data_IF_436650622591
#
_entry.id   IF_436650622591
#
_cell.length_a   1.000
_cell.length_b   1.000
_cell.length_c   1.000
_cell.angle_alpha   90.00
_cell.angle_beta   90.00
_cell.angle_gamma   90.00
#
_symmetry.space_group_name_H-M   'P 1'
#
loop_
_entity.id
_entity.type
_entity.pdbx_description
1 polymer ?
#
# COMPACT_ATOMS: atom_id res chain seq x y z
N UNK A 1 10.45 6.93 -15.89
CA UNK A 1 10.51 7.64 -14.79
C UNK A 1 10.92 6.86 -13.41
N UNK A 2 12.07 7.84 -12.77
CA UNK A 2 12.33 7.44 -11.71
C UNK A 2 11.73 7.35 -10.55
N UNK A 3 11.21 6.46 -9.51
CA UNK A 3 10.34 7.06 -8.47
C UNK A 3 11.05 7.91 -7.53
N UNK A 4 9.80 8.43 -7.11
CA UNK A 4 10.67 9.63 -5.44
C UNK A 4 9.87 9.34 -4.78
N UNK A 5 10.39 9.50 -3.66
CA UNK A 5 10.31 9.41 -1.83
C UNK A 5 9.06 11.05 -1.92
N UNK A 6 7.93 10.63 -1.33
CA UNK A 6 7.39 11.79 -0.66
C UNK A 6 6.73 11.80 0.41
N UNK A 7 7.32 12.01 1.75
CA UNK A 7 7.70 11.41 2.83
C UNK A 7 6.51 12.21 4.27
N UNK A 8 5.73 11.79 4.47
CA UNK A 8 4.42 12.41 5.38
C UNK A 8 4.65 12.20 6.74
N UNK A 9 4.44 13.05 7.67
CA UNK A 9 4.16 12.85 9.01
C UNK A 9 2.97 11.86 9.47
N UNK A 10 3.16 11.44 10.36
CA UNK A 10 1.70 10.47 11.00
C UNK A 10 1.52 11.41 12.24
N UNK A 11 -0.23 12.18 11.59
CA UNK A 11 -1.14 12.47 12.52
C UNK A 11 -2.40 11.64 13.79
N UNK A 12 -1.86 11.69 14.57
CA UNK A 12 -2.90 11.02 15.43
C UNK A 12 -4.19 11.32 15.99
N UNK A 13 -4.65 12.69 15.10
CA UNK A 13 -5.74 13.59 14.60
C UNK A 13 -5.67 14.42 13.72
N UNK A 14 -6.36 14.29 12.39
CA UNK A 14 -6.04 15.23 11.53
C UNK A 14 -5.71 14.32 9.92
N UNK A 15 -4.97 15.31 9.31
CA UNK A 15 -4.18 14.56 8.62
C UNK A 15 -2.97 14.72 8.18
N UNK A 16 -2.18 13.63 7.67
CA UNK A 16 -0.81 13.65 6.88
C UNK A 16 -0.32 14.71 6.47
N UNK A 17 0.62 15.55 7.62
CA UNK A 17 1.33 16.59 6.36
C UNK A 17 2.78 15.92 5.63
N UNK A 18 2.44 16.74 3.94
CA UNK A 18 3.54 16.14 3.16
C UNK A 18 5.05 17.06 3.61
N UNK A 19 6.16 16.27 3.72
CA UNK A 19 7.33 17.36 4.34
C UNK A 19 8.08 16.94 2.77
N UNK A 20 8.95 17.70 2.61
CA UNK A 20 10.54 17.09 1.49
C UNK A 20 11.53 16.76 2.21
N UNK A 21 12.36 15.53 1.53
CA UNK A 21 12.92 14.62 2.49
C UNK A 21 14.32 15.89 3.21
N UNK A 22 14.38 16.66 2.86
CA UNK A 22 15.43 17.16 3.64
C UNK A 22 14.65 18.20 5.10
N UNK A 23 12.94 17.92 5.31
CA UNK A 23 12.84 19.06 6.53
C UNK A 23 12.52 17.55 7.00
N UNK A 24 12.33 16.18 7.08
CA UNK A 24 12.81 15.41 7.44
C UNK A 24 13.78 14.65 8.69
N UNK A 25 15.17 15.63 7.95
CA UNK A 25 16.06 15.91 9.00
C UNK A 25 16.53 16.96 9.50
N UNK A 26 15.85 18.09 8.74
CA UNK A 26 16.36 19.47 9.77
C UNK A 26 14.91 19.56 10.57
N UNK A 27 13.90 19.05 10.64
CA UNK A 27 13.16 18.49 11.76
C UNK A 27 13.54 17.56 13.25
N UNK A 28 14.30 17.37 12.44
CA UNK A 28 15.31 16.40 13.52
C UNK A 28 13.73 14.37 13.84
N UNK A 29 13.42 14.28 12.22
CA UNK A 29 12.08 13.13 12.69
C UNK A 29 12.93 12.26 12.71
N UNK A 30 14.36 12.11 12.02
CA UNK A 30 15.19 11.07 11.45
C UNK A 30 16.79 11.52 11.21
N UNK A 31 17.84 10.69 11.92
CA UNK A 31 18.97 11.17 12.09
C UNK A 31 19.42 11.18 10.18
N UNK A 32 20.47 12.02 9.77
CA UNK A 32 20.55 11.94 8.33
C UNK A 32 20.94 10.75 7.68
N UNK A 33 21.81 9.72 8.50
CA UNK A 33 22.05 8.68 7.98
C UNK A 33 21.30 7.39 8.16
N UNK A 34 20.28 7.57 9.07
CA UNK A 34 19.37 6.43 9.21
C UNK A 34 18.16 7.39 8.07
N UNK A 35 17.96 8.27 7.59
CA UNK A 35 17.15 8.45 6.89
C UNK A 35 17.72 7.96 4.94
N UNK A 36 18.97 8.08 5.21
CA UNK A 36 19.57 7.76 4.10
C UNK A 36 19.66 6.35 3.75
N UNK A 37 19.66 5.60 4.35
CA UNK A 37 19.18 4.50 4.70
C UNK A 37 17.53 3.58 4.41
N UNK A 38 16.57 4.48 5.05
CA UNK A 38 15.21 4.44 4.40
C UNK A 38 14.56 4.84 3.02
N UNK A 39 16.16 5.89 2.53
CA UNK A 39 15.18 6.27 1.17
C UNK A 39 16.15 5.13 0.28
N UNK A 40 17.01 4.90 -0.07
CA UNK A 40 17.77 3.68 -0.19
C UNK A 40 17.12 2.64 -0.51
N UNK A 41 16.50 2.09 1.02
CA UNK A 41 16.00 0.79 0.72
C UNK A 41 14.20 1.05 0.43
N UNK A 42 13.70 2.10 0.53
CA UNK A 42 12.18 2.10 -0.09
C UNK A 42 12.34 1.78 -1.73
N UNK A 43 13.14 2.62 -2.20
CA UNK A 43 13.56 2.98 -3.33
C UNK A 43 14.10 1.07 -4.14
N UNK A 44 14.53 0.67 -3.70
CA UNK A 44 15.21 -0.38 -4.25
C UNK A 44 13.76 -1.41 -3.84
N UNK A 45 13.16 -1.70 -2.82
CA UNK A 45 11.94 -2.14 -3.02
C UNK A 45 11.08 -2.24 -3.60
N UNK A 46 10.52 -0.62 -3.80
CA UNK A 46 9.44 -0.16 -4.46
C UNK A 46 10.36 -0.86 -6.32
N UNK A 47 11.09 -0.77 -6.68
CA UNK A 47 11.40 -0.89 -7.69
C UNK A 47 11.24 -2.29 -7.84
N UNK A 48 11.91 -3.08 -6.89
CA UNK A 48 11.79 -4.89 -7.05
C UNK A 48 10.10 -4.97 -7.06
N UNK A 49 9.43 -4.20 -6.78
CA UNK A 49 8.04 -4.67 -6.17
C UNK A 49 7.05 -4.43 -7.89
N UNK A 50 7.81 -2.73 -8.44
CA UNK A 50 7.05 -2.74 -9.52
C UNK A 50 7.62 -3.63 -10.49
N UNK A 51 8.82 -4.58 -10.48
CA UNK A 51 9.06 -5.59 -11.69
C UNK A 51 8.14 -6.61 -11.33
N UNK A 52 7.75 -7.20 -10.22
CA UNK A 52 7.43 -8.16 -9.83
C UNK A 52 6.00 -7.82 -10.24
N UNK A 53 5.24 -6.77 -9.94
CA UNK A 53 3.75 -6.35 -10.15
C UNK A 53 3.81 -6.75 -11.82
N UNK A 54 4.30 -5.92 -12.17
CA UNK A 54 4.57 -5.82 -13.93
C UNK A 54 4.88 -7.54 -15.05
N UNK A 55 5.39 -8.17 -14.20
CA UNK A 55 5.25 -9.56 -14.70
C UNK A 55 4.18 -10.28 -14.31
N UNK A 56 3.18 -10.00 -13.70
CA UNK A 56 1.99 -10.62 -13.21
C UNK A 56 0.90 -9.49 -13.50
N UNK A 57 1.42 -8.67 -14.99
CA UNK A 57 0.02 -7.60 -15.68
C UNK A 57 -0.42 -6.75 -15.10
N UNK A 58 0.21 -6.37 -13.66
CA UNK A 58 0.05 -4.93 -12.68
C UNK A 58 0.87 -4.07 -12.53
N UNK A 59 0.24 -2.97 -12.89
CA UNK A 59 0.99 -1.53 -12.56
C UNK A 59 0.90 -1.05 -11.61
N UNK A 60 1.82 -0.53 -10.62
CA UNK A 60 2.62 -0.41 -9.06
C UNK A 60 2.83 1.21 -8.97
N UNK A 61 1.71 2.06 -8.82
CA UNK A 61 1.61 3.26 -9.12
C UNK A 61 2.40 4.08 -8.05
N UNK A 62 1.91 3.80 -6.37
CA UNK A 62 2.42 4.31 -5.38
C UNK A 62 2.49 3.06 -4.44
N UNK A 63 3.28 3.54 -3.19
CA UNK A 63 2.80 2.87 -2.34
C UNK A 63 3.48 3.19 -0.89
N UNK A 64 2.45 3.07 0.23
CA UNK A 64 3.28 3.57 1.47
C UNK A 64 4.20 2.88 2.13
N UNK A 65 5.37 3.04 2.72
CA UNK A 65 5.89 2.21 3.89
C UNK A 65 5.80 2.91 5.04
N UNK A 66 6.05 1.85 6.38
CA UNK A 66 6.27 2.42 7.83
C UNK A 66 7.75 1.98 8.03
N UNK A 67 8.14 2.76 8.96
CA UNK A 67 9.67 2.13 9.03
C UNK A 67 9.82 2.39 10.45
N UNK A 68 10.19 1.36 11.32
CA UNK A 68 10.69 1.89 13.04
C UNK A 68 12.31 1.49 12.86
N UNK A 69 12.61 2.01 14.27
CA UNK A 69 14.02 1.36 14.33
C UNK A 69 13.86 -0.24 15.29
N UNK A 70 14.82 -0.80 14.92
CA UNK A 70 15.14 -1.99 15.60
C UNK A 70 15.80 -2.14 17.44
N UNK A 71 16.34 -2.62 17.86
CA UNK A 71 16.87 -2.67 19.03
C UNK A 71 18.61 -1.84 19.02
N UNK A 72 18.97 -2.15 17.74
CA UNK A 72 20.34 -1.21 17.35
C UNK A 72 20.43 -0.04 17.16
N UNK A 73 19.26 -0.09 16.50
CA UNK A 73 18.99 1.53 15.92
C UNK A 73 18.87 1.64 14.50
N UNK A 74 19.08 -0.02 13.95
CA UNK A 74 19.13 -0.13 12.15
C UNK A 74 17.42 0.42 11.99
N UNK A 75 17.65 0.77 10.84
CA UNK A 75 15.97 1.28 10.02
C UNK A 75 15.45 -0.25 9.67
N UNK A 76 14.15 -0.42 10.20
CA UNK A 76 13.04 -1.97 9.77
C UNK A 76 12.37 -1.65 9.41
N UNK A 77 11.61 -2.50 8.48
CA UNK A 77 10.10 -2.02 8.28
C UNK A 77 9.22 -2.87 8.70
N UNK A 78 8.07 -1.68 8.81
CA UNK A 78 7.23 -2.24 10.02
C UNK A 78 5.88 -1.86 8.95
N UNK A 79 4.71 -2.54 9.85
CA UNK A 79 3.51 -2.36 9.14
C UNK A 79 3.44 -3.52 8.33
N UNK A 80 2.37 -3.12 7.13
CA UNK A 80 2.17 -4.04 5.81
C UNK A 80 2.85 -3.34 4.67
N UNK A 81 3.40 -4.07 3.63
CA UNK A 81 3.72 -3.70 2.74
C UNK A 81 3.52 -4.12 1.21
N UNK A 82 2.99 -3.39 0.41
CA UNK A 82 2.54 -4.37 -1.31
C UNK A 82 1.23 -5.13 -0.89
N UNK A 83 0.46 -4.10 -0.23
CA UNK A 83 -1.32 -4.74 -0.36
C UNK A 83 -1.85 -3.98 -0.88
N UNK A 84 -3.15 -4.28 -0.99
CA UNK A 84 -3.90 -3.32 -1.49
C UNK A 84 -4.72 -2.61 -1.04
N UNK A 85 -4.46 -2.09 0.33
CA UNK A 85 -4.31 -0.91 1.63
C UNK A 85 -3.43 0.42 1.48
N UNK A 86 -1.81 -0.83 1.31
CA UNK A 86 -0.88 0.63 1.28
C UNK A 86 -0.70 0.80 -0.26
N UNK A 87 -0.76 -0.10 -1.03
CA UNK A 87 -0.64 0.46 -2.73
C UNK A 87 -1.67 0.66 -3.63
N UNK A 88 -1.63 1.66 -4.89
CA UNK A 88 -2.29 1.36 -5.54
C UNK A 88 -1.30 0.60 -6.94
N UNK A 89 -2.35 -0.45 -7.47
CA UNK A 89 -2.72 -1.63 -8.62
C UNK A 89 -3.58 -1.03 -9.86
N UNK A 90 -2.74 -1.10 -10.32
CA UNK A 90 -4.28 -1.26 -12.28
C UNK A 90 -3.51 -1.98 -13.03
N UNK A 91 -4.79 -2.10 -13.41
CA UNK A 91 -4.15 -3.06 -14.74
C UNK A 91 -3.61 -3.12 -15.62
N UNK A 92 -2.22 -3.77 -16.18
CA UNK A 92 -1.73 -3.45 -16.80
C UNK A 92 -2.02 -3.29 -18.60
N UNK A 93 -3.06 -4.28 -18.81
CA UNK A 93 -3.69 -4.50 -20.00
C UNK A 93 -5.14 -3.03 -20.37
N UNK A 94 -5.01 -2.51 -19.37
CA UNK A 94 -5.98 -0.99 -20.04
C UNK A 94 -4.85 -0.40 -19.52
N UNK A 95 -4.35 0.00 -18.53
CA UNK A 95 -3.18 1.30 -18.22
C UNK A 95 -2.89 2.19 -19.34
N UNK A 96 -2.30 1.85 -20.10
CA UNK A 96 -1.90 3.03 -21.64
C UNK A 96 -3.25 3.85 -21.82
N UNK A 97 -4.43 2.74 -22.44
CA UNK A 97 -5.59 3.34 -23.27
C UNK A 97 -6.00 4.27 -22.43
N UNK A 98 -6.37 3.29 -20.82
CA UNK A 98 -7.04 4.99 -20.27
C UNK A 98 -6.47 6.07 -19.84
N UNK A 99 -5.13 5.86 -19.62
CA UNK A 99 -4.08 7.01 -19.58
C UNK A 99 -4.66 8.06 -20.74
N UNK A 100 -4.31 7.74 -21.45
CA UNK A 100 -4.41 8.41 -23.05
C UNK A 100 -5.48 8.80 -23.26
N UNK A 101 -7.13 8.37 -23.27
CA UNK A 101 -7.97 8.67 -23.55
C UNK A 101 -8.88 9.13 -22.07
N UNK A 102 -7.91 10.15 -20.66
CA UNK A 102 -8.49 10.62 -19.89
C UNK A 102 -9.46 9.64 -18.85
N UNK A 103 -9.75 8.49 -18.94
CA UNK A 103 -10.33 7.47 -18.43
C UNK A 103 -9.71 7.00 -17.08
N UNK A 104 -11.05 6.62 -16.12
CA UNK A 104 -10.72 6.27 -14.90
C UNK A 104 -10.01 4.73 -15.15
N UNK A 105 -8.57 4.48 -14.51
CA UNK A 105 -8.03 3.45 -14.52
C UNK A 105 -8.88 2.26 -13.25
N UNK A 106 -8.31 0.91 -13.92
CA UNK A 106 -8.69 0.20 -13.48
C UNK A 106 -8.01 -0.61 -12.27
N UNK A 107 -8.62 0.02 -10.73
CA UNK A 107 -8.24 0.19 -9.87
C UNK A 107 -8.01 -1.54 -9.03
N UNK A 108 -7.12 -2.10 -8.91
CA UNK A 108 -7.39 -3.96 -8.16
C UNK A 108 -7.69 -3.33 -6.54
N UNK A 109 -7.11 -2.09 -6.00
CA UNK A 109 -6.71 -1.91 -4.62
C UNK A 109 -7.85 -0.70 -3.85
N UNK A 110 -7.48 -0.25 -2.76
CA UNK A 110 -8.08 0.17 -2.03
C UNK A 110 -9.23 1.15 -2.33
N UNK A 111 -8.56 1.98 -3.65
CA UNK A 111 -8.67 3.10 -4.35
C UNK A 111 -10.00 2.74 -5.08
N UNK A 112 -10.28 1.40 -5.42
CA UNK A 112 -11.82 0.94 -6.33
C UNK A 112 -12.82 1.42 -5.53
N UNK A 113 -12.86 1.08 -4.04
CA UNK A 113 -13.65 1.08 -3.15
C UNK A 113 -13.66 2.67 -2.79
N UNK A 114 -12.52 3.46 -2.52
CA UNK A 114 -12.89 5.10 -2.46
C UNK A 114 -13.84 5.62 -3.32
N UNK A 115 -13.34 5.42 -5.26
CA UNK A 115 -14.19 5.99 -6.13
C UNK A 115 -15.47 5.35 -6.17
N UNK A 116 -15.69 4.28 -6.02
CA UNK A 116 -17.14 3.76 -6.28
C UNK A 116 -18.03 3.93 -4.93
N UNK A 117 -17.42 4.02 -4.06
CA UNK A 117 -18.32 4.28 -2.26
C UNK A 117 -18.69 5.53 -2.78
N UNK A 118 -17.89 6.63 -2.74
CA UNK A 118 -17.97 8.16 -3.06
C UNK A 118 -19.04 8.57 -4.49
N UNK A 119 -19.21 7.70 -5.53
CA UNK A 119 -20.47 7.58 -6.91
C UNK A 119 -21.32 7.24 -6.30
N UNK A 120 -21.95 6.17 -5.94
CA UNK A 120 -22.76 5.41 -4.58
C UNK A 120 -23.67 6.44 -3.70
N UNK A 121 -22.77 7.17 -2.64
CA UNK A 121 -23.28 7.72 -1.60
C UNK A 121 -23.28 9.06 -1.55
N UNK A 122 -22.40 9.51 -2.37
CA UNK A 122 -21.74 11.14 -2.86
C UNK A 122 -21.10 11.48 -1.57
N UNK A 123 -20.62 10.65 -0.52
CA UNK A 123 -19.63 10.55 0.70
C UNK A 123 -18.24 11.02 0.55
N UNK A 124 -18.11 12.04 0.93
CA UNK A 124 -16.49 13.00 0.87
C UNK A 124 -15.57 13.25 1.82
N UNK A 125 -15.97 12.17 3.04
CA UNK A 125 -15.52 12.53 4.28
C UNK A 125 -16.01 13.25 5.55
N UNK A 126 -16.80 13.97 4.99
CA UNK A 126 -17.91 14.99 6.14
C UNK A 126 -18.98 14.39 6.76
N UNK A 127 -18.75 13.74 7.82
CA UNK A 127 -20.48 13.86 8.61
C UNK A 127 -20.35 12.09 8.74
N UNK A 128 -21.92 11.94 9.01
CA UNK A 128 -22.17 10.49 9.08
C UNK A 128 -21.89 9.58 7.91
N UNK A 129 -20.83 8.37 7.78
CA UNK A 129 -20.62 7.67 6.93
C UNK A 129 -22.19 6.74 6.25
N UNK A 130 -22.24 6.51 5.03
CA UNK A 130 -23.49 5.97 4.94
C UNK A 130 -22.78 4.69 5.12
N UNK A 131 -23.86 3.58 4.53
CA UNK A 131 -23.71 2.12 4.48
C UNK A 131 -22.85 1.69 3.49
N UNK A 132 -22.20 0.96 3.28
CA UNK A 132 -21.40 0.91 2.20
C UNK A 132 -22.60 -0.13 1.54
N UNK A 133 -22.82 -0.26 0.15
CA UNK A 133 -23.24 -1.23 -0.42
C UNK A 133 -22.80 -2.28 -0.60
N UNK A 134 -23.90 -3.81 -0.45
CA UNK A 134 -23.75 -4.83 -0.18
C UNK A 134 -22.49 -5.52 -1.93
N UNK A 135 -23.11 -5.17 -2.84
CA UNK A 135 -22.27 -5.50 -4.43
C UNK A 135 -20.97 -5.02 -4.47
N UNK A 136 -20.90 -3.56 -3.95
CA UNK A 136 -19.60 -2.52 -3.72
C UNK A 136 -18.47 -3.54 -2.86
N UNK A 137 -19.10 -4.35 -1.82
CA UNK A 137 -18.40 -5.31 -0.40
C UNK A 137 -17.89 -6.16 -1.14
N UNK A 138 -19.05 -6.88 -2.00
CA UNK A 138 -18.41 -7.99 -2.80
C UNK A 138 -17.60 -7.90 -3.84
N UNK A 139 -17.74 -6.81 -4.81
CA UNK A 139 -16.65 -6.38 -5.82
C UNK A 139 -15.10 -5.81 -4.83
N UNK A 140 -14.84 -5.42 -3.94
CA UNK A 140 -13.70 -5.23 -2.99
C UNK A 140 -12.94 -6.19 -2.84
N UNK A 141 -14.46 -7.41 -2.37
CA UNK A 141 -13.22 -8.29 -1.81
C UNK A 141 -13.13 -9.62 -3.16
N UNK A 142 -13.53 -9.41 -4.17
CA UNK A 142 -13.21 -10.06 -5.78
C UNK A 142 -11.77 -9.69 -5.89
N UNK A 143 -11.82 -7.99 -5.82
CA UNK A 143 -10.60 -7.32 -5.98
C UNK A 143 -9.30 -8.11 -5.42
N UNK A 144 -8.96 -7.87 -4.02
CA UNK A 144 -8.59 -8.50 -3.07
C UNK A 144 -7.84 -9.61 -3.25
N UNK A 145 -8.89 -10.17 -3.40
CA UNK A 145 -8.07 -12.23 -3.99
C UNK A 145 -7.85 -12.42 -5.20
N UNK A 146 -8.07 -11.39 -6.40
CA UNK A 146 -7.45 -11.66 -7.54
C UNK A 146 -6.09 -11.01 -7.70
N UNK A 147 -5.88 -10.00 -6.59
CA UNK A 147 -5.21 -9.02 -6.67
C UNK A 147 -4.17 -10.15 -5.73
N UNK A 148 -4.41 -10.49 -4.64
CA UNK A 148 -3.27 -12.05 -3.77
C UNK A 148 -2.98 -12.89 -5.28
N UNK A 149 -4.34 -13.56 -6.11
CA UNK A 149 -3.80 -14.49 -6.87
C UNK A 149 -2.69 -13.73 -8.03
N UNK A 150 -2.65 -12.95 -8.62
CA UNK A 150 -1.85 -12.23 -9.35
C UNK A 150 -0.54 -12.33 -8.83
N UNK A 151 -0.52 -11.24 -8.00
CA UNK A 151 1.04 -10.73 -7.14
C UNK A 151 1.77 -12.53 -6.80
N UNK A 152 1.23 -13.13 -5.76
CA UNK A 152 1.54 -14.42 -5.33
C UNK A 152 2.12 -15.77 -6.53
N UNK A 153 0.97 -15.78 -7.57
CA UNK A 153 0.71 -16.57 -8.52
C UNK A 153 0.46 -18.05 -7.67
N UNK A 154 -0.64 -17.79 -6.65
CA UNK A 154 -0.71 -19.32 -5.92
C UNK A 154 -2.59 -18.39 -5.61
N UNK A 155 -3.45 -19.30 -5.52
CA UNK A 155 -5.14 -19.11 -5.40
C UNK A 155 -5.38 -19.07 -3.73
N UNK A 156 -6.01 -18.00 -4.06
CA UNK A 156 -6.72 -17.47 -2.45
C UNK A 156 -6.99 -18.66 -1.97
N UNK A 157 -6.53 -19.18 -0.75
CA UNK A 157 -7.39 -19.94 0.20
C UNK A 157 -7.97 -19.21 1.23
N UNK A 158 -9.20 -19.26 1.26
CA UNK A 158 -10.24 -18.70 3.02
C UNK A 158 -9.46 -19.43 3.90
N UNK A 159 -9.14 -18.63 4.78
CA UNK A 159 -9.10 -19.55 6.45
C UNK A 159 -10.63 -19.07 6.85
N UNK A 160 -10.28 -19.50 7.88
CA UNK A 160 -11.56 -19.86 8.97
C UNK A 160 -10.61 -19.18 10.28
N UNK A 161 -9.48 -18.94 10.71
CA UNK A 161 -9.34 -18.72 11.64
C UNK A 161 -8.58 -17.44 12.23
N UNK A 162 -8.80 -17.01 12.78
CA UNK A 162 -8.54 -15.71 13.49
C UNK A 162 -7.49 -15.10 12.52
N UNK A 163 -7.20 -13.74 11.80
CA UNK A 163 -6.47 -13.33 11.47
C UNK A 163 -5.25 -12.83 11.87
N UNK A 164 -5.47 -12.43 12.99
CA UNK A 164 -4.17 -12.11 14.16
C UNK A 164 -3.49 -13.25 14.55
N UNK A 165 -4.19 -14.23 14.64
CA UNK A 165 -3.23 -16.12 14.98
C UNK A 165 -2.62 -16.19 13.98
N UNK A 166 -2.98 -16.20 13.01
CA UNK A 166 -2.31 -16.41 11.58
C UNK A 166 -1.06 -15.74 11.15
N UNK A 167 -1.00 -14.30 11.20
CA UNK A 167 -0.56 -13.32 11.04
C UNK A 167 1.21 -13.64 11.76
N UNK A 168 0.96 -13.54 13.41
CA UNK A 168 1.88 -14.21 14.18
C UNK A 168 2.37 -15.16 13.99
N UNK A 169 1.70 -16.67 13.59
CA UNK A 169 2.38 -17.84 13.05
C UNK A 169 2.72 -17.34 11.71
N UNK A 170 2.85 -17.06 11.23
CA UNK A 170 3.56 -16.79 9.75
C UNK A 170 4.75 -15.76 10.01
N UNK A 171 4.69 -14.85 10.89
CA UNK A 171 6.03 -14.14 11.58
C UNK A 171 6.77 -14.23 12.43
N UNK A 172 6.45 -15.44 13.30
CA UNK A 172 7.52 -16.09 14.26
C UNK A 172 8.47 -16.84 13.68
N UNK A 173 8.79 -17.65 12.41
CA UNK A 173 9.91 -18.09 12.32
C UNK A 173 10.97 -16.99 11.65
N UNK A 174 10.22 -15.70 11.51
CA UNK A 174 11.29 -14.06 10.78
C UNK A 174 11.97 -12.80 11.70
N UNK A 175 10.91 -13.19 12.66
CA UNK A 175 10.95 -12.61 14.30
C UNK A 175 12.05 -13.17 15.36
N UNK A 176 11.78 -14.44 15.67
CA UNK A 176 12.74 -15.45 15.90
C UNK A 176 13.17 -16.70 15.89
N UNK A 177 14.11 -16.17 14.36
CA UNK A 177 14.92 -17.23 13.57
C UNK A 177 16.24 -18.01 14.61
N UNK A 178 16.23 -19.10 14.52
CA UNK A 178 16.50 -20.03 15.38
C UNK A 178 18.28 -20.09 15.39
#
# INVERSE_FOLDING_TARGET
DEPVITPTTKADVGHDERLTCQEVVDRGLAAPDVWNQVQTSALSMFKKAQDIALARGLVLMDTKMEFGLDGNGEPMVIDELFTGDSSRYVLASTYQQKVESGQELDHMDKEFLRLNYRKATGYRGDGEAPPIPDLLIAQTADRYIRLHDMLTGTAFQMSRERPQERIEQNLIPWIYPH
#
